data_IF_186584897177
#
_entry.id   IF_186584897177
#
_cell.length_a   1.000
_cell.length_b   1.000
_cell.length_c   1.000
_cell.angle_alpha   90.00
_cell.angle_beta   90.00
_cell.angle_gamma   90.00
#
_symmetry.space_group_name_H-M   'P 1'
#
loop_
_entity.id
_entity.type
_entity.pdbx_description
1 polymer ?
#
# COMPACT_ATOMS: atom_id res chain seq x y z
N UNK A 1 36.36 17.08 0.97
CA UNK A 1 35.24 16.02 1.25
C UNK A 1 34.07 16.41 1.65
N UNK A 2 33.09 16.43 1.35
CA UNK A 2 31.42 17.25 2.07
C UNK A 2 30.27 16.02 2.20
N UNK A 3 30.47 15.54 3.24
CA UNK A 3 29.53 14.77 3.80
C UNK A 3 28.30 15.66 3.88
N UNK A 4 27.16 14.86 2.96
CA UNK A 4 25.97 14.80 2.06
C UNK A 4 25.27 14.59 3.31
N UNK A 5 25.38 15.17 4.44
CA UNK A 5 24.03 14.73 5.53
C UNK A 5 22.23 14.32 4.68
N UNK A 6 22.32 13.01 4.40
CA UNK A 6 20.92 13.00 4.07
C UNK A 6 20.04 13.21 5.34
N UNK A 7 20.15 14.31 5.98
CA UNK A 7 19.02 14.86 6.99
C UNK A 7 17.84 13.73 6.87
N UNK A 8 17.42 12.72 7.55
CA UNK A 8 16.35 12.05 7.73
C UNK A 8 15.35 12.73 7.91
N UNK A 9 14.07 12.77 6.91
CA UNK A 9 13.70 13.69 6.65
C UNK A 9 12.10 12.80 7.48
N UNK A 10 11.99 13.37 9.03
CA UNK A 10 10.77 12.97 9.86
C UNK A 10 9.75 12.28 8.75
N UNK A 11 9.29 10.99 8.90
CA UNK A 11 7.84 10.68 8.48
C UNK A 11 6.76 11.68 8.73
N UNK A 12 6.02 11.89 7.93
CA UNK A 12 5.02 12.60 7.98
C UNK A 12 3.87 11.68 8.74
N UNK A 13 3.20 11.97 10.03
CA UNK A 13 2.15 11.80 10.75
C UNK A 13 0.81 12.41 10.13
N UNK A 14 -0.58 11.92 9.78
CA UNK A 14 -1.20 12.31 9.07
C UNK A 14 -2.57 11.89 9.65
N UNK A 15 -3.28 13.08 10.60
CA UNK A 15 -4.83 12.39 11.48
C UNK A 15 -5.75 12.80 10.75
N UNK A 16 -6.23 11.33 10.50
CA UNK A 16 -7.71 11.40 9.25
C UNK A 16 -8.64 11.06 10.24
N UNK A 17 -9.53 12.01 10.09
CA UNK A 17 -10.70 12.33 10.33
C UNK A 17 -11.57 13.31 11.42
N UNK A 18 -12.64 13.70 12.36
CA UNK A 18 -13.52 12.32 12.70
C UNK A 18 -13.90 12.04 10.82
N UNK A 19 -14.18 10.74 10.10
CA UNK A 19 -14.93 10.22 8.46
C UNK A 19 -15.88 9.65 8.88
N UNK A 20 -17.18 10.08 7.84
CA UNK A 20 -18.26 9.38 8.13
C UNK A 20 -17.99 7.87 7.72
N UNK A 21 -17.89 7.97 6.49
CA UNK A 21 -17.61 6.40 5.75
C UNK A 21 -15.71 6.22 5.45
N UNK A 22 -15.40 5.27 5.18
CA UNK A 22 -14.38 4.54 4.20
C UNK A 22 -14.09 5.18 3.25
N UNK A 23 -14.76 5.14 2.50
CA UNK A 23 -14.79 6.26 1.13
C UNK A 23 -14.03 7.92 1.38
N UNK A 24 -14.94 8.43 2.48
CA UNK A 24 -14.59 9.75 2.32
C UNK A 24 -13.11 9.82 3.23
N UNK A 25 -12.41 9.22 4.09
CA UNK A 25 -11.44 8.45 4.67
C UNK A 25 -10.23 8.35 3.64
N UNK A 26 -10.58 7.42 2.78
CA UNK A 26 -9.40 7.42 1.14
C UNK A 26 -9.26 8.47 0.80
N UNK A 27 -10.71 9.37 0.05
CA UNK A 27 -10.72 10.57 -0.22
C UNK A 27 -9.78 11.67 0.62
N UNK A 28 -9.78 11.78 1.73
CA UNK A 28 -9.19 12.61 2.65
C UNK A 28 -7.54 12.50 2.79
N UNK A 29 -7.31 10.95 2.62
CA UNK A 29 -6.08 10.41 2.13
C UNK A 29 -5.49 11.09 1.48
N UNK A 30 -5.77 10.64 0.11
CA UNK A 30 -5.67 11.01 -1.75
C UNK A 30 -5.62 11.95 -1.80
N UNK A 31 -6.05 13.08 -1.23
CA UNK A 31 -6.16 14.59 -1.57
C UNK A 31 -4.59 14.75 -0.85
N UNK A 32 -4.59 14.76 0.10
CA UNK A 32 -3.56 15.00 1.43
C UNK A 32 -2.28 14.38 1.21
N UNK A 33 -2.05 13.31 0.08
CA UNK A 33 -0.29 12.45 -0.67
C UNK A 33 -0.47 12.63 -1.88
N UNK A 34 -1.96 12.84 -2.43
CA UNK A 34 -1.64 13.22 -3.74
C UNK A 34 -0.64 13.36 -4.93
N UNK A 35 0.42 13.94 -5.22
CA UNK A 35 2.05 14.09 -5.55
C UNK A 35 2.23 12.94 -5.18
N UNK A 36 2.40 12.49 -3.82
CA UNK A 36 3.35 10.92 -3.50
C UNK A 36 2.55 9.94 -3.85
N UNK A 37 1.32 9.83 -4.29
CA UNK A 37 0.72 8.87 -4.96
C UNK A 37 0.82 8.57 -6.13
N UNK A 38 0.86 10.00 -6.86
CA UNK A 38 0.85 9.79 -8.28
C UNK A 38 2.48 9.74 -8.86
N UNK A 39 3.23 10.05 -8.02
CA UNK A 39 4.74 10.02 -8.23
C UNK A 39 5.40 8.31 -8.60
N UNK A 40 4.52 7.93 -7.15
CA UNK A 40 4.83 6.64 -6.63
C UNK A 40 4.42 5.45 -7.41
N UNK A 41 3.04 5.92 -8.17
CA UNK A 41 2.43 5.06 -9.14
C UNK A 41 3.04 5.42 -10.17
N UNK A 42 3.59 6.35 -10.89
CA UNK A 42 4.06 6.94 -11.99
C UNK A 42 5.48 6.22 -12.24
N UNK A 43 6.16 6.29 -11.40
CA UNK A 43 7.45 5.60 -11.10
C UNK A 43 7.54 3.87 -10.73
N UNK A 44 6.52 3.28 -10.81
CA UNK A 44 6.23 1.91 -10.58
C UNK A 44 6.81 1.17 -11.17
N UNK A 45 7.94 0.43 -12.25
CA UNK A 45 8.20 -0.38 -13.17
C UNK A 45 7.37 -1.40 -12.61
N UNK A 46 7.38 -2.17 -12.01
CA UNK A 46 6.08 -3.37 -12.09
C UNK A 46 4.49 -3.28 -12.62
N UNK A 47 4.45 -2.08 -11.83
CA UNK A 47 2.99 -1.75 -12.15
C UNK A 47 3.09 -0.88 -13.71
N UNK A 48 4.06 -0.34 -14.05
CA UNK A 48 3.51 0.00 -15.35
C UNK A 48 4.14 -0.85 -16.71
N UNK A 49 5.67 -1.63 -16.50
CA UNK A 49 5.85 -2.54 -17.03
C UNK A 49 5.23 -3.90 -16.95
N UNK A 50 4.52 -4.24 -16.16
CA UNK A 50 4.38 -5.64 -15.97
C UNK A 50 2.79 -6.04 -15.55
N UNK A 51 2.05 -5.05 -14.35
CA UNK A 51 1.13 -4.84 -14.12
C UNK A 51 -0.09 -4.85 -14.89
N UNK A 52 -0.05 -3.43 -15.55
CA UNK A 52 -0.88 -2.65 -16.41
C UNK A 52 -1.05 -3.48 -17.82
N UNK A 53 0.23 -3.94 -18.22
CA UNK A 53 -0.08 -4.81 -19.66
C UNK A 53 -0.43 -6.14 -19.60
N UNK A 54 -0.16 -6.61 -18.22
CA UNK A 54 -0.95 -8.11 -18.25
C UNK A 54 -2.62 -7.86 -17.63
N UNK A 55 -2.68 -6.58 -17.28
CA UNK A 55 -4.18 -6.44 -16.75
C UNK A 55 -5.24 -5.98 -18.17
N UNK A 56 -4.43 -5.84 -19.26
CA UNK A 56 -4.97 -5.47 -20.87
C UNK A 56 -5.29 -7.07 -21.28
N UNK A 57 -4.72 -7.80 -21.18
CA UNK A 57 -4.95 -9.28 -21.87
C UNK A 57 -6.07 -10.01 -21.60
N UNK A 58 -6.72 -10.31 -22.48
CA UNK A 58 -7.61 -11.18 -22.11
C UNK A 58 -7.67 -12.32 -21.32
N UNK A 59 -6.55 -12.73 -21.19
CA UNK A 59 -5.82 -14.06 -19.91
C UNK A 59 -5.95 -13.79 -18.07
N UNK A 60 -5.76 -12.20 -18.08
CA UNK A 60 -6.24 -11.61 -16.78
C UNK A 60 -7.24 -11.30 -16.28
N UNK A 61 -8.62 -10.86 -17.11
CA UNK A 61 -9.74 -10.82 -17.26
C UNK A 61 -10.25 -11.79 -15.87
N UNK A 62 -10.54 -12.91 -16.38
CA UNK A 62 -11.23 -13.57 -15.26
C UNK A 62 -10.46 -13.79 -13.66
N UNK A 63 -9.04 -13.55 -13.66
CA UNK A 63 -8.36 -13.22 -12.19
C UNK A 63 -8.98 -11.82 -11.83
N UNK A 64 -8.67 -10.87 -12.75
CA UNK A 64 -9.22 -9.60 -12.17
C UNK A 64 -10.41 -9.75 -11.29
N UNK A 65 -11.62 -9.89 -12.41
CA UNK A 65 -12.50 -9.74 -12.00
C UNK A 65 -12.70 -10.63 -10.60
N UNK A 66 -12.46 -12.13 -10.63
CA UNK A 66 -12.46 -12.69 -9.48
C UNK A 66 -12.15 -11.99 -8.08
N UNK A 67 -11.15 -10.91 -8.32
CA UNK A 67 -10.76 -10.51 -7.26
C UNK A 67 -11.00 -9.40 -6.88
N UNK A 68 -11.61 -8.55 -7.71
CA UNK A 68 -12.55 -7.55 -7.41
C UNK A 68 -13.85 -7.67 -6.99
N UNK A 69 -14.39 -8.51 -7.51
CA UNK A 69 -15.64 -9.01 -6.78
C UNK A 69 -15.38 -9.62 -5.70
N UNK A 70 -14.71 -10.47 -4.99
CA UNK A 70 -14.65 -11.24 -3.67
C UNK A 70 -14.07 -10.03 -3.18
N UNK A 71 -12.97 -9.08 -3.11
CA UNK A 71 -12.89 -7.71 -2.21
C UNK A 71 -14.07 -6.92 -2.10
N UNK A 72 -14.45 -6.47 -2.97
CA UNK A 72 -15.60 -5.26 -2.74
C UNK A 72 -16.96 -6.50 -2.06
N UNK A 73 -16.94 -8.05 -1.93
CA UNK A 73 -18.41 -8.30 -0.99
C UNK A 73 -17.33 -8.83 0.04
N UNK A 74 -16.36 -9.25 0.35
CA UNK A 74 -16.31 -9.83 1.02
C UNK A 74 -15.28 -8.45 2.37
N UNK A 75 -14.58 -7.38 1.84
CA UNK A 75 -14.32 -6.36 2.24
C UNK A 75 -14.87 -4.90 1.78
N UNK A 76 -15.54 -4.97 1.70
CA UNK A 76 -16.69 -3.51 1.26
C UNK A 76 -15.75 -1.97 1.78
N UNK A 77 -15.31 -2.21 2.72
CA UNK A 77 -15.03 -0.82 3.63
C UNK A 77 -13.53 -0.54 3.18
N UNK A 78 -12.76 -1.79 3.21
CA UNK A 78 -10.96 -1.33 2.26
C UNK A 78 -11.57 -0.95 1.33
N UNK A 79 -12.59 -1.87 0.04
CA UNK A 79 -13.18 -1.42 -1.25
C UNK A 79 -13.19 0.13 -1.33
N UNK A 80 -14.05 0.49 -0.22
CA UNK A 80 -14.20 1.78 -0.71
C UNK A 80 -13.22 2.76 -0.09
N UNK A 81 -12.34 2.64 1.01
CA UNK A 81 -11.13 3.36 1.18
C UNK A 81 -10.39 3.23 0.13
N UNK A 82 -9.57 2.23 -0.51
CA UNK A 82 -9.25 2.30 -2.09
C UNK A 82 -9.63 3.11 -3.13
N UNK A 83 -10.90 3.13 -3.22
CA UNK A 83 -11.92 3.74 -4.22
C UNK A 83 -11.94 5.35 -3.71
N UNK A 84 -11.51 5.76 -2.46
CA UNK A 84 -11.84 7.00 -2.16
C UNK A 84 -10.40 7.63 -2.23
N UNK A 85 -9.39 6.91 -1.92
CA UNK A 85 -7.79 7.37 -2.29
C UNK A 85 -7.96 7.27 -3.99
N UNK A 86 -8.25 7.28 -4.75
CA UNK A 86 -8.17 6.97 -6.41
C UNK A 86 -8.56 8.29 -6.38
N UNK A 87 -9.98 8.32 -6.15
CA UNK A 87 -10.57 9.55 -6.21
C UNK A 87 -9.91 11.03 -5.75
N UNK A 88 -9.30 10.82 -4.47
CA UNK A 88 -8.64 11.90 -3.92
C UNK A 88 -7.26 12.04 -4.45
N UNK A 89 -6.47 10.85 -4.82
CA UNK A 89 -5.62 11.51 -5.33
C UNK A 89 -5.26 11.62 -6.87
N UNK A 90 -6.53 11.32 -7.72
CA UNK A 90 -6.67 11.26 -9.20
C UNK A 90 -6.07 10.24 -9.80
N UNK A 91 -5.50 9.59 -9.57
CA UNK A 91 -4.98 8.38 -9.57
C UNK A 91 -6.49 7.12 -10.28
N UNK A 92 -6.25 6.51 -11.57
CA UNK A 92 -7.19 5.55 -12.12
C UNK A 92 -7.12 4.32 -10.94
N UNK A 93 -9.15 3.98 -10.77
CA UNK A 93 -8.91 3.29 -9.65
C UNK A 93 -8.04 1.96 -10.08
N UNK A 94 -8.18 1.89 -11.03
CA UNK A 94 -7.04 -0.11 -11.76
C UNK A 94 -5.81 -0.03 -11.47
N UNK A 95 -5.16 1.41 -11.81
CA UNK A 95 -4.07 1.49 -10.98
C UNK A 95 -3.47 1.02 -9.60
N UNK A 96 -4.48 1.93 -8.32
CA UNK A 96 -4.55 1.69 -7.05
C UNK A 96 -5.05 0.20 -6.85
N UNK A 97 -5.84 -0.82 -7.44
CA UNK A 97 -6.52 -1.81 -7.34
C UNK A 97 -4.65 -3.00 -7.66
N UNK A 98 -4.09 -2.25 -8.80
CA UNK A 98 -3.20 -3.23 -9.07
C UNK A 98 -1.91 -3.17 -8.84
N UNK A 99 -1.69 -2.13 -7.92
CA UNK A 99 -0.36 -1.82 -6.87
C UNK A 99 -0.92 -2.76 -5.46
N UNK A 100 -2.49 -2.78 -4.67
CA UNK A 100 -2.54 -3.15 -3.72
C UNK A 100 -2.67 -4.86 -4.06
N UNK A 101 -2.81 -5.36 -4.96
CA UNK A 101 -3.36 -7.02 -5.26
C UNK A 101 -1.60 -6.85 -5.83
N UNK A 102 -0.48 -6.76 -6.11
CA UNK A 102 0.14 -6.93 -6.61
C UNK A 102 1.16 -8.63 -6.25
N UNK A 103 0.95 -8.50 -4.78
CA UNK A 103 1.66 -10.19 -4.76
C UNK A 103 0.55 -11.11 -5.38
N UNK A 104 -0.86 -10.73 -4.91
CA UNK A 104 -1.73 -11.80 -5.76
C UNK A 104 -1.54 -12.08 -7.00
N UNK A 105 -1.38 -11.07 -7.86
CA UNK A 105 -1.25 -10.67 -9.29
C UNK A 105 0.07 -11.76 -10.07
N UNK A 106 1.21 -10.81 -9.41
CA UNK A 106 2.30 -11.38 -10.14
C UNK A 106 2.71 -13.09 -10.38
N UNK A 107 2.29 -14.09 -8.99
CA UNK A 107 2.80 -15.12 -9.76
C UNK A 107 1.94 -15.45 -10.90
N UNK A 108 0.87 -14.92 -11.33
CA UNK A 108 0.27 -15.21 -12.70
C UNK A 108 0.89 -14.66 -14.47
N UNK A 109 1.98 -14.30 -13.86
CA UNK A 109 2.31 -13.05 -15.09
C UNK A 109 3.14 -14.54 -15.92
N UNK A 110 3.31 -14.08 -16.87
CA UNK A 110 3.87 -14.80 -18.09
C UNK A 110 5.13 -14.96 -17.60
N UNK A 111 6.03 -16.38 -17.65
CA UNK A 111 7.25 -16.37 -17.17
C UNK A 111 8.32 -15.54 -18.24
N UNK A 112 8.15 -14.73 -19.11
CA UNK A 112 8.81 -14.50 -20.12
C UNK A 112 9.02 -12.76 -19.80
N UNK A 113 7.94 -12.35 -19.41
CA UNK A 113 7.65 -10.79 -18.80
C UNK A 113 8.43 -10.43 -17.65
N UNK A 114 9.45 -11.39 -16.69
CA UNK A 114 10.35 -11.49 -15.57
C UNK A 114 11.54 -11.35 -15.99
N UNK A 115 12.06 -10.29 -16.64
CA UNK A 115 13.83 -9.53 -16.36
C UNK A 115 13.89 -9.81 -14.97
N UNK A 116 14.68 -10.74 -14.56
CA UNK A 116 14.64 -11.75 -13.51
C UNK A 116 15.50 -10.90 -12.29
N UNK A 117 15.53 -9.82 -12.18
CA UNK A 117 15.79 -9.12 -10.68
C UNK A 117 15.26 -7.98 -10.27
N UNK A 118 14.04 -7.47 -10.97
CA UNK A 118 13.34 -6.34 -9.74
C UNK A 118 12.69 -6.92 -9.12
N UNK A 119 12.22 -7.94 -8.59
CA UNK A 119 11.56 -8.27 -7.57
C UNK A 119 12.85 -8.89 -6.64
N UNK A 120 13.87 -8.18 -5.91
CA UNK A 120 14.16 -9.10 -4.99
C UNK A 120 13.22 -9.34 -3.83
N UNK A 121 13.58 -10.03 -3.08
CA UNK A 121 12.45 -10.97 -2.06
C UNK A 121 12.38 -9.48 -1.08
N UNK A 122 11.83 -8.64 -0.48
CA UNK A 122 11.98 -7.64 0.06
C UNK A 122 11.81 -8.52 1.61
N UNK A 123 12.83 -8.73 1.92
CA UNK A 123 13.50 -9.59 3.13
C UNK A 123 13.39 -8.80 4.54
N UNK A 124 11.76 -8.41 5.25
CA UNK A 124 11.85 -7.83 6.48
C UNK A 124 12.37 -8.85 7.45
N UNK A 125 12.73 -7.91 8.64
CA UNK A 125 13.06 -8.74 9.90
C UNK A 125 12.14 -8.39 11.28
N UNK A 126 11.57 -9.65 11.57
CA UNK A 126 10.54 -9.28 12.94
C UNK A 126 11.89 -9.59 14.03
N UNK A 127 11.40 -8.84 15.48
CA UNK A 127 12.02 -9.29 16.52
C UNK A 127 11.05 -9.05 17.54
N UNK A 128 10.88 -9.72 18.45
CA UNK A 128 9.99 -9.76 18.92
C UNK A 128 10.19 -10.66 20.91
N UNK A 129 10.32 -9.46 21.60
CA UNK A 129 10.80 -9.54 23.12
C UNK A 129 9.89 -9.57 23.87
N UNK A 130 9.69 -10.55 24.96
CA UNK A 130 8.59 -11.08 26.14
C UNK A 130 9.59 -11.07 27.35
N UNK A 131 8.87 -10.51 28.36
CA UNK A 131 9.23 -10.44 29.53
C UNK A 131 8.17 -10.55 30.23
N UNK A 132 8.25 -10.71 31.97
CA UNK A 132 7.37 -10.59 33.27
C UNK A 132 7.02 -9.23 32.81
N UNK A 133 7.57 -7.64 32.74
CA UNK A 133 7.11 -6.61 32.60
C UNK A 133 7.11 -5.86 31.68
N UNK A 134 7.47 -6.98 30.67
CA UNK A 134 7.51 -6.05 29.23
C UNK A 134 7.29 -6.72 27.39
N UNK A 135 6.34 -6.09 26.97
CA UNK A 135 6.40 -7.04 25.33
C UNK A 135 6.80 -5.90 24.31
N UNK A 136 7.83 -6.02 23.31
CA UNK A 136 8.27 -5.40 22.71
C UNK A 136 7.82 -5.99 21.05
N UNK A 137 7.42 -5.28 20.40
CA UNK A 137 7.42 -5.66 18.72
C UNK A 137 8.42 -4.34 18.00
N UNK A 138 9.42 -4.86 17.23
CA UNK A 138 9.92 -4.41 16.56
C UNK A 138 9.85 -4.86 14.76
N UNK A 139 10.19 -4.27 13.86
CA UNK A 139 10.11 -4.75 12.76
C UNK A 139 10.77 -3.85 11.59
N UNK A 140 11.89 -3.93 11.35
CA UNK A 140 11.75 -3.38 9.75
C UNK A 140 11.68 -3.38 8.50
N UNK A 141 11.25 -2.18 7.70
CA UNK A 141 10.77 -2.45 6.34
C UNK A 141 11.83 -2.52 5.35
N UNK A 142 12.45 -3.50 4.61
CA UNK A 142 13.23 -3.91 3.60
C UNK A 142 12.30 -3.58 1.99
N UNK A 143 13.37 -2.50 1.31
CA UNK A 143 12.07 -2.12 0.36
C UNK A 143 12.89 -1.38 -0.93
N UNK A 144 12.35 -1.29 -1.86
CA UNK A 144 12.97 -0.84 -3.04
C UNK A 144 13.21 0.98 -3.20
N UNK A 145 14.72 1.43 -3.51
CA UNK A 145 14.80 2.47 -3.77
C UNK A 145 13.79 3.42 -4.04
N UNK A 146 12.73 3.22 -5.06
CA UNK A 146 11.57 3.67 -5.08
C UNK A 146 10.49 3.65 -4.44
N UNK A 147 10.56 3.88 -3.73
CA UNK A 147 9.91 3.83 -2.10
C UNK A 147 10.27 5.37 -1.13
N UNK A 148 10.98 5.43 -1.40
CA UNK A 148 12.05 6.61 -0.91
C UNK A 148 11.12 8.38 -1.20
N UNK A 149 10.69 8.83 0.02
CA UNK A 149 9.87 9.75 -0.09
C UNK A 149 8.10 9.75 -0.44
N UNK A 150 8.01 8.18 -0.44
CA UNK A 150 6.12 7.87 -0.79
C UNK A 150 5.84 7.31 0.53
N UNK A 151 6.73 6.95 1.41
CA UNK A 151 6.23 6.69 2.58
C UNK A 151 5.41 7.68 3.94
N UNK A 152 3.91 7.38 4.40
CA UNK A 152 3.80 8.01 5.33
C UNK A 152 3.08 7.38 6.52
N UNK A 153 2.94 7.74 7.53
CA UNK A 153 2.05 7.46 8.52
C UNK A 153 0.22 8.11 8.70
N UNK A 154 -0.47 7.48 8.57
CA UNK A 154 -2.06 7.60 8.77
C UNK A 154 -2.57 7.74 10.54
N UNK A 155 -2.67 8.05 11.39
CA UNK A 155 -3.84 8.28 12.47
C UNK A 155 -5.19 8.39 12.14
N UNK A 156 -5.73 7.11 11.95
CA UNK A 156 -7.04 6.94 11.91
C UNK A 156 -8.07 7.55 12.93
N UNK A 157 -8.67 8.16 13.31
CA UNK A 157 -9.59 8.65 14.27
C UNK A 157 -11.24 8.10 13.99
N UNK A 158 -11.55 6.86 14.53
CA UNK A 158 -12.71 6.25 14.54
C UNK A 158 -13.79 6.63 14.86
N UNK A 159 -14.74 7.47 14.46
CA UNK A 159 -16.02 7.65 15.22
C UNK A 159 -16.79 6.55 16.34
N UNK A 160 -16.88 5.67 16.31
CA UNK A 160 -16.95 4.04 16.91
C UNK A 160 -16.77 3.08 17.72
N UNK A 161 -15.17 3.17 17.51
CA UNK A 161 -14.58 2.31 18.49
C UNK A 161 -13.70 3.15 19.47
N UNK A 162 -14.13 3.67 20.82
CA UNK A 162 -12.65 3.96 21.40
C UNK A 162 -11.41 3.75 21.61
N UNK A 163 -10.88 4.73 21.54
CA UNK A 163 -9.01 4.81 21.06
C UNK A 163 -8.22 3.32 21.24
N UNK A 164 -8.57 2.37 20.24
CA UNK A 164 -8.01 1.79 19.78
C UNK A 164 -6.44 2.51 18.98
N UNK A 165 -5.41 2.85 19.57
CA UNK A 165 -3.94 3.15 19.32
C UNK A 165 -3.42 2.22 18.87
N UNK A 166 -3.53 1.85 17.55
CA UNK A 166 -3.37 0.88 16.21
C UNK A 166 -1.80 1.47 16.07
N UNK A 167 -0.90 1.36 16.74
CA UNK A 167 0.30 1.30 15.77
C UNK A 167 0.45 0.30 14.44
N UNK A 168 0.20 0.97 13.53
CA UNK A 168 0.08 0.43 12.16
C UNK A 168 1.22 1.38 11.48
N UNK A 169 2.37 0.99 11.25
CA UNK A 169 3.41 1.61 10.17
C UNK A 169 2.63 0.85 9.24
N UNK A 170 1.71 1.65 8.39
CA UNK A 170 0.77 1.58 7.05
C UNK A 170 2.32 2.16 6.45
N UNK A 171 2.93 1.65 5.87
CA UNK A 171 3.79 1.67 4.84
C UNK A 171 2.67 0.90 3.91
N UNK A 172 2.04 1.74 2.54
CA UNK A 172 1.25 0.77 1.91
C UNK A 172 2.14 -0.08 0.78
N UNK A 173 1.74 -0.99 2.05
CA UNK A 173 2.52 -2.59 1.06
C UNK A 173 1.09 -3.67 2.00
N UNK A 174 -0.37 -2.82 1.30
CA UNK A 174 -1.52 -3.99 1.31
C UNK A 174 -0.83 -5.44 1.38
N UNK A 175 -0.39 -6.25 1.95
CA UNK A 175 -0.21 -7.58 2.01
C UNK A 175 -1.67 -8.40 2.60
N UNK A 176 -2.12 -8.92 2.37
CA UNK A 176 -3.42 -9.54 2.73
C UNK A 176 -2.91 -10.82 3.86
N UNK A 177 -2.69 -10.88 5.46
CA UNK A 177 -2.47 -12.19 6.01
C UNK A 177 -3.71 -12.88 5.58
N UNK A 178 -3.60 -13.64 5.19
CA UNK A 178 -5.06 -14.86 5.12
C UNK A 178 -5.00 -14.96 6.44
N UNK A 179 -6.00 -14.74 7.15
CA UNK A 179 -6.68 -15.92 8.39
C UNK A 179 -6.78 -17.05 7.84
#
# INVERSE_FOLDING_TARGET
MGSSGLEAKSLEMFEVGPCEDAFQMGMLIGRRFSNQIRSRVAKDLILQDQLLPFARTPQAQPLLKALIDNNQKRFPRYWDELRGTAEGSGVPVLEIILINFRKEIIPFLPKTTTNSDADTPDDCSDILIVSDSMAIAAHNEDANVALVGHTYVSNILHRILGFTRTWLSRSYLMGFRNL
#
